data_IF_336012244806
#
_entry.id   IF_336012244806
#
_cell.length_a   1.000
_cell.length_b   1.000
_cell.length_c   1.000
_cell.angle_alpha   90.00
_cell.angle_beta   90.00
_cell.angle_gamma   90.00
#
_symmetry.space_group_name_H-M   'P 1'
#
loop_
_entity.id
_entity.type
_entity.pdbx_description
1 polymer ?
#
# COMPACT_ATOMS: atom_id res chain seq x y z
N UNK A 1 32.76 -37.22 -19.90
CA UNK A 1 32.91 -35.97 -20.55
C UNK A 1 31.33 -35.92 -21.03
N UNK A 2 30.41 -34.92 -20.73
CA UNK A 2 29.19 -34.20 -20.69
C UNK A 2 28.92 -32.96 -19.82
N UNK A 3 28.34 -31.93 -20.22
CA UNK A 3 28.83 -30.98 -19.32
C UNK A 3 27.32 -30.70 -18.45
N UNK A 4 27.36 -29.87 -17.16
CA UNK A 4 26.43 -29.73 -15.77
C UNK A 4 25.05 -28.56 -16.75
N UNK A 5 24.07 -28.95 -16.87
CA UNK A 5 22.85 -27.47 -16.65
C UNK A 5 22.94 -26.82 -15.62
N UNK A 6 23.95 -25.98 -15.67
CA UNK A 6 23.95 -24.26 -14.64
C UNK A 6 23.15 -23.68 -14.41
N UNK A 7 22.34 -24.33 -13.44
CA UNK A 7 20.82 -24.19 -12.91
C UNK A 7 21.40 -22.48 -12.31
N UNK A 8 21.41 -21.39 -12.50
CA UNK A 8 21.80 -20.40 -12.09
C UNK A 8 20.36 -20.33 -10.68
N UNK A 9 20.98 -19.15 -9.70
CA UNK A 9 20.39 -19.65 -8.41
C UNK A 9 19.13 -18.31 -9.47
N UNK A 10 17.87 -19.19 -8.84
CA UNK A 10 16.54 -18.42 -9.90
C UNK A 10 15.97 -18.27 -8.09
N UNK A 11 16.09 -16.76 -8.33
CA UNK A 11 15.65 -16.05 -6.91
C UNK A 11 14.20 -16.22 -6.73
N UNK A 12 14.37 -16.82 -5.36
CA UNK A 12 12.89 -17.40 -4.70
C UNK A 12 11.76 -16.20 -4.98
N UNK A 13 10.90 -16.27 -6.13
CA UNK A 13 10.08 -15.25 -6.26
C UNK A 13 8.60 -15.03 -5.15
N UNK A 14 8.77 -16.43 -4.05
CA UNK A 14 7.65 -16.24 -3.05
C UNK A 14 7.85 -15.23 -2.18
N UNK A 15 9.16 -14.68 -2.29
CA UNK A 15 9.21 -13.15 -1.24
C UNK A 15 8.59 -12.53 -1.67
N UNK A 16 8.65 -11.80 -3.16
CA UNK A 16 8.68 -10.84 -3.50
C UNK A 16 6.98 -10.45 -3.53
N UNK A 17 6.12 -11.70 -3.86
CA UNK A 17 4.72 -12.19 -4.16
C UNK A 17 3.69 -12.25 -2.39
N UNK A 18 4.31 -12.38 -1.69
CA UNK A 18 3.78 -12.45 -0.61
C UNK A 18 4.29 -11.50 0.30
N UNK A 19 5.26 -10.59 -0.31
CA UNK A 19 5.24 -8.62 0.48
C UNK A 19 4.53 -7.84 -0.62
N UNK A 20 4.13 -8.23 -1.81
CA UNK A 20 3.04 -7.43 -2.57
C UNK A 20 1.73 -7.79 -2.22
N UNK A 21 1.59 -9.03 -1.85
CA UNK A 21 0.02 -9.25 -0.62
C UNK A 21 0.50 -8.86 0.13
N UNK A 22 0.73 -8.52 0.93
CA UNK A 22 1.05 -7.64 2.15
C UNK A 22 0.76 -6.46 2.05
N UNK A 23 1.65 -5.94 1.25
CA UNK A 23 1.34 -4.48 0.39
C UNK A 23 -0.40 -3.66 0.41
N UNK A 24 -0.72 -5.51 -0.51
CA UNK A 24 -2.31 -4.71 -0.95
C UNK A 24 -3.38 -4.77 0.04
N UNK A 25 -3.15 -5.54 1.25
CA UNK A 25 -3.64 -5.38 2.46
C UNK A 25 -3.28 -4.21 3.11
N UNK A 26 -2.54 -3.94 3.38
CA UNK A 26 -2.08 -2.48 3.87
C UNK A 26 -2.31 -1.52 3.62
N UNK A 27 -2.60 -1.21 2.14
CA UNK A 27 -3.13 -0.09 1.08
C UNK A 27 -4.61 -0.46 0.96
N UNK A 28 -5.27 -1.48 1.49
CA UNK A 28 -6.59 -1.71 1.43
C UNK A 28 -6.81 -0.96 3.11
N UNK A 29 -6.43 -1.52 3.85
CA UNK A 29 -6.39 -0.71 5.40
C UNK A 29 -6.39 0.90 5.59
N UNK A 30 -5.62 1.45 4.58
CA UNK A 30 -5.05 2.97 4.56
C UNK A 30 -6.28 3.32 4.15
N UNK A 31 -6.83 2.98 2.70
CA UNK A 31 -7.90 3.83 2.43
C UNK A 31 -8.78 3.49 3.16
N UNK A 32 -9.38 2.39 3.99
CA UNK A 32 -10.42 2.49 4.97
C UNK A 32 -10.44 3.06 6.10
N UNK A 33 -9.18 3.69 6.35
CA UNK A 33 -8.89 4.74 7.37
C UNK A 33 -9.13 5.90 7.09
N UNK A 34 -8.94 6.23 5.57
CA UNK A 34 -9.40 7.65 5.04
C UNK A 34 -10.83 7.31 5.11
N UNK A 35 -11.51 6.66 4.29
CA UNK A 35 -12.94 6.69 4.42
C UNK A 35 -13.75 7.12 5.92
N UNK A 36 -12.80 6.72 6.90
CA UNK A 36 -13.49 6.69 8.43
C UNK A 36 -13.10 8.22 8.41
N UNK A 37 -12.00 8.59 8.39
CA UNK A 37 -11.86 9.96 8.65
C UNK A 37 -12.37 11.19 7.83
N UNK A 38 -13.22 10.37 6.44
CA UNK A 38 -13.97 11.56 5.81
C UNK A 38 -15.36 11.38 6.53
N UNK A 39 -15.99 10.29 6.62
CA UNK A 39 -17.11 10.45 7.23
C UNK A 39 -16.91 11.23 8.63
N UNK A 40 -15.97 10.39 9.57
CA UNK A 40 -16.07 11.80 11.03
C UNK A 40 -16.10 12.72 10.66
N UNK A 41 -15.18 13.54 9.72
CA UNK A 41 -15.13 15.12 9.37
C UNK A 41 -16.41 15.75 8.87
N UNK A 42 -16.89 14.63 8.23
CA UNK A 42 -18.28 14.85 7.61
C UNK A 42 -19.85 15.34 8.76
N UNK A 43 -19.22 14.72 9.77
CA UNK A 43 -20.60 14.54 11.13
C UNK A 43 -21.03 16.08 11.38
N UNK A 44 -22.14 16.37 11.59
CA UNK A 44 -22.59 17.60 11.80
C UNK A 44 -21.95 18.35 13.40
N UNK A 45 -21.53 17.71 13.92
CA UNK A 45 -21.22 18.27 15.36
C UNK A 45 -19.43 17.96 15.41
N UNK A 46 -18.90 17.78 13.91
CA UNK A 46 -17.28 17.79 13.51
C UNK A 46 -17.63 19.03 11.97
N UNK A 47 -18.41 18.98 11.99
CA UNK A 47 -18.58 20.23 10.55
C UNK A 47 -17.15 20.04 9.61
N UNK A 48 -16.17 19.47 9.39
CA UNK A 48 -14.94 19.93 9.61
C UNK A 48 -14.53 19.49 7.60
N UNK A 49 -15.87 20.01 6.65
CA UNK A 49 -16.07 19.49 4.76
C UNK A 49 -14.63 19.55 4.11
N UNK A 50 -14.11 20.37 4.40
CA UNK A 50 -12.70 20.67 3.36
C UNK A 50 -11.82 18.98 3.60
N UNK A 51 -11.67 18.87 5.64
CA UNK A 51 -10.90 17.72 5.68
C UNK A 51 -11.71 16.48 5.10
N UNK A 52 -12.62 16.14 5.11
CA UNK A 52 -13.92 15.67 4.88
C UNK A 52 -13.24 15.55 3.13
N UNK A 53 -13.51 16.01 2.25
CA UNK A 53 -13.00 16.00 0.79
C UNK A 53 -11.88 15.65 0.81
N UNK A 54 -10.65 16.65 1.79
CA UNK A 54 -9.58 16.02 1.55
C UNK A 54 -9.15 14.20 1.31
N UNK A 55 -9.68 13.84 2.68
CA UNK A 55 -9.58 12.06 2.91
C UNK A 55 -10.41 11.91 2.10
N UNK A 56 -11.49 11.89 1.45
CA UNK A 56 -12.07 10.85 0.35
C UNK A 56 -11.15 11.48 -0.82
N UNK A 57 -10.03 12.21 -1.01
CA UNK A 57 -9.65 12.33 -2.57
C UNK A 57 -8.08 11.42 -2.09
N UNK A 58 -7.87 11.37 -0.93
CA UNK A 58 -6.80 10.16 -0.58
C UNK A 58 -7.36 9.00 -0.69
N UNK A 59 -8.40 8.44 -0.14
CA UNK A 59 -8.80 7.12 -0.53
C UNK A 59 -9.40 6.79 -1.65
N UNK A 60 -9.74 7.51 -2.92
CA UNK A 60 -9.52 7.22 -3.82
C UNK A 60 -7.97 7.13 -4.72
N UNK A 61 -7.26 8.00 -4.61
CA UNK A 61 -6.03 7.95 -4.84
C UNK A 61 -5.43 6.14 -4.06
N UNK A 62 -5.03 5.55 -2.42
CA UNK A 62 -4.76 4.59 -2.70
C UNK A 62 -5.88 3.70 -3.38
N UNK A 63 -6.99 3.69 -3.11
CA UNK A 63 -7.75 2.77 -3.85
C UNK A 63 -7.03 2.33 -5.41
N UNK A 64 -7.33 3.66 -6.53
CA UNK A 64 -6.55 3.03 -7.54
C UNK A 64 -4.95 2.88 -7.15
N UNK A 65 -4.35 3.20 -6.69
CA UNK A 65 -2.53 2.83 -5.93
C UNK A 65 -2.87 1.09 -6.29
N UNK A 66 -3.76 1.07 -5.07
CA UNK A 66 -4.08 -0.84 -4.82
C UNK A 66 -4.48 -1.31 -6.06
N UNK A 67 -5.49 -1.05 -6.82
CA UNK A 67 -5.54 -1.80 -8.06
C UNK A 67 -4.73 -2.26 -8.86
N UNK A 68 -4.19 -0.58 -9.03
CA UNK A 68 -2.39 -1.14 -9.99
C UNK A 68 -1.60 -1.82 -9.32
N UNK A 69 -1.41 -2.15 -8.08
CA UNK A 69 -0.47 -3.06 -7.97
C UNK A 69 -0.74 -4.40 -7.85
N UNK A 70 -2.10 -4.81 -7.74
CA UNK A 70 -3.27 -5.77 -8.09
C UNK A 70 -2.58 -6.41 -9.18
N UNK A 71 -3.19 -5.37 -10.10
CA UNK A 71 -2.79 -5.87 -11.68
C UNK A 71 -1.63 -5.95 -11.96
N UNK A 72 -0.36 -5.31 -11.50
CA UNK A 72 1.13 -5.49 -11.51
C UNK A 72 1.33 -6.91 -11.06
N UNK A 73 0.98 -7.61 -10.02
CA UNK A 73 1.48 -8.80 -9.23
C UNK A 73 0.68 -9.71 -10.28
N UNK A 74 -0.42 -9.79 -10.59
CA UNK A 74 -1.31 -10.28 -11.83
C UNK A 74 -0.58 -10.66 -12.96
N UNK A 75 -0.10 -9.29 -13.59
CA UNK A 75 0.66 -9.76 -14.97
C UNK A 75 2.06 -10.10 -14.63
N UNK A 76 2.87 -10.11 -13.34
CA UNK A 76 3.91 -10.95 -13.41
C UNK A 76 4.04 -12.35 -12.93
N UNK A 77 2.18 -12.51 -13.15
CA UNK A 77 2.28 -14.00 -13.19
C UNK A 77 2.00 -14.46 -11.61
N UNK A 78 1.81 -13.69 -10.67
CA UNK A 78 1.67 -14.11 -9.34
C UNK A 78 0.18 -14.29 -8.66
N UNK A 79 -0.43 -14.49 -7.78
CA UNK A 79 -1.61 -14.52 -7.01
C UNK A 79 -1.55 -13.46 -6.07
N UNK A 80 -3.05 -12.22 -6.58
CA UNK A 80 -3.62 -12.30 -5.22
C UNK A 80 -4.20 -12.63 -4.65
N UNK A 81 -4.03 -12.83 -3.01
CA UNK A 81 -4.77 -12.95 -2.05
C UNK A 81 -5.24 -11.60 -1.12
N UNK A 82 -6.39 -12.04 -0.95
CA UNK A 82 -7.10 -10.71 -0.01
C UNK A 82 -7.26 -11.47 1.08
N UNK A 83 -7.22 -10.76 2.08
CA UNK A 83 -7.53 -11.49 4.01
C UNK A 83 -8.34 -10.09 4.31
N UNK A 84 -8.85 -10.83 5.18
CA UNK A 84 -9.82 -10.30 5.72
C UNK A 84 -9.63 -8.69 6.51
N UNK A 85 -10.09 -8.02 6.16
CA UNK A 85 -10.45 -6.51 6.81
C UNK A 85 -10.62 -6.16 7.81
N UNK A 86 -9.42 -5.68 9.24
CA UNK A 86 -9.80 -5.74 10.08
C UNK A 86 -10.52 -4.02 10.24
N UNK A 87 -11.70 -3.70 11.49
CA UNK A 87 -12.12 -1.64 11.50
C UNK A 87 -10.76 -1.32 12.36
N UNK A 88 -10.60 0.15 11.69
CA UNK A 88 -9.62 0.85 12.38
C UNK A 88 -9.99 0.85 13.60
N UNK A 89 -8.32 0.63 14.33
CA UNK A 89 -8.58 0.91 16.07
C UNK A 89 -9.36 2.06 16.46
N UNK A 90 -9.01 3.21 15.77
CA UNK A 90 -9.45 4.66 16.33
C UNK A 90 -10.71 4.52 15.13
N UNK A 91 -11.98 4.96 16.33
CA UNK A 91 -13.59 5.58 14.70
C UNK A 91 -13.52 7.02 15.13
N UNK A 92 -13.03 7.54 16.31
CA UNK A 92 -13.41 8.89 17.02
C UNK A 92 -12.03 9.38 17.17
N UNK A 93 -11.61 10.90 16.42
CA UNK A 93 -10.88 11.69 16.38
C UNK A 93 -10.90 12.99 17.26
N UNK A 94 -10.01 13.62 17.87
CA UNK A 94 -10.28 14.99 18.57
C UNK A 94 -10.85 15.96 17.87
N UNK A 95 -10.32 16.14 16.66
CA UNK A 95 -10.28 17.59 15.51
C UNK A 95 -9.38 16.95 14.10
N UNK A 96 -9.54 17.75 13.85
CA UNK A 96 -8.97 17.71 12.43
C UNK A 96 -7.01 17.76 12.27
N UNK A 97 -6.61 18.54 13.56
CA UNK A 97 -4.85 17.73 13.95
C UNK A 97 -4.96 16.70 14.19
N UNK A 98 -5.53 16.22 15.34
CA UNK A 98 -5.37 14.37 15.69
C UNK A 98 -5.59 13.75 14.38
N UNK A 99 -6.66 14.29 13.69
CA UNK A 99 -6.70 13.25 12.15
C UNK A 99 -5.31 13.48 11.24
N UNK A 100 -4.50 14.48 11.39
CA UNK A 100 -3.91 14.67 10.62
C UNK A 100 -2.63 14.30 11.04
N UNK A 101 -2.03 14.16 12.29
CA UNK A 101 -1.02 13.22 13.23
C UNK A 101 -1.29 12.05 13.03
N UNK A 102 -2.74 11.09 13.10
CA UNK A 102 -2.65 9.92 12.86
C UNK A 102 -2.60 9.61 11.01
N UNK A 103 -2.71 10.38 10.53
CA UNK A 103 -2.12 10.19 8.94
C UNK A 103 -1.48 10.37 8.54
N UNK A 104 -0.18 11.06 9.13
CA UNK A 104 1.12 11.37 9.13
C UNK A 104 1.76 10.07 9.36
N UNK A 105 1.60 9.49 10.46
CA UNK A 105 2.31 8.29 11.28
C UNK A 105 1.67 7.49 9.76
N UNK A 106 0.73 7.44 9.78
CA UNK A 106 0.21 6.20 8.78
C UNK A 106 0.58 5.61 7.85
N UNK A 107 1.22 6.99 6.57
CA UNK A 107 1.38 7.54 5.27
C UNK A 107 3.26 7.06 5.55
N UNK A 108 4.15 8.00 6.76
CA UNK A 108 5.42 7.44 7.41
C UNK A 108 5.37 5.67 7.30
N UNK A 109 4.71 5.07 7.67
CA UNK A 109 4.51 3.70 8.26
C UNK A 109 4.08 2.95 6.87
N UNK A 110 3.24 3.02 5.79
CA UNK A 110 3.29 2.93 4.89
C UNK A 110 4.03 2.97 3.53
N UNK A 111 4.88 4.29 3.59
CA UNK A 111 5.99 4.66 2.88
C UNK A 111 7.36 3.72 3.36
N UNK A 112 7.70 3.50 4.35
CA UNK A 112 8.72 2.95 5.28
C UNK A 112 8.57 1.11 4.96
N UNK A 113 7.94 0.56 4.50
CA UNK A 113 6.99 -0.65 4.06
C UNK A 113 7.63 -1.05 2.78
N UNK A 114 7.04 0.65 2.11
CA UNK A 114 7.20 0.62 0.27
C UNK A 114 8.59 0.61 0.06
N UNK A 115 9.51 1.79 0.67
CA UNK A 115 10.82 1.36 0.26
C UNK A 115 11.69 -0.25 0.92
N UNK A 116 10.95 -1.03 2.02
CA UNK A 116 11.56 -2.28 2.09
C UNK A 116 11.42 -2.74 0.72
N UNK A 117 9.66 -3.04 0.51
CA UNK A 117 9.86 -3.98 -1.03
C UNK A 117 10.56 -2.93 -2.09
N UNK A 118 11.09 -1.90 -2.47
CA UNK A 118 11.92 -1.58 -3.27
C UNK A 118 13.17 -2.64 -3.52
N UNK A 119 13.90 -2.01 -1.51
CA UNK A 119 14.91 -3.49 -1.79
C UNK A 119 15.00 -4.53 -1.91
N UNK A 120 13.84 -4.98 -1.38
CA UNK A 120 13.40 -6.57 -1.58
C UNK A 120 13.62 -6.54 -3.34
N UNK A 121 12.43 -6.01 -3.52
CA UNK A 121 12.91 -5.89 -5.37
C UNK A 121 13.72 -6.20 -6.15
N UNK A 122 14.91 -4.62 -5.69
CA UNK A 122 16.33 -4.98 -6.19
C UNK A 122 17.15 -5.88 -5.80
N UNK A 123 17.13 -6.40 -4.80
CA UNK A 123 17.87 -7.53 -4.06
C UNK A 123 16.99 -8.57 -4.89
N UNK A 124 16.37 -8.87 -5.05
CA UNK A 124 15.84 -10.59 -5.96
C UNK A 124 15.51 -9.83 -6.82
N UNK A 125 16.56 -8.98 -7.89
CA UNK A 125 16.78 -8.40 -9.39
C UNK A 125 15.12 -8.71 -9.61
N UNK A 126 14.00 -7.85 -9.42
CA UNK A 126 12.71 -7.70 -9.77
C UNK A 126 12.59 -6.43 -10.43
N UNK A 127 13.36 -5.96 -11.73
CA UNK A 127 13.14 -4.47 -12.51
C UNK A 127 12.14 -4.53 -12.48
N UNK A 128 10.75 -4.91 -12.90
CA UNK A 128 9.65 -4.44 -13.14
C UNK A 128 8.66 -4.20 -11.42
N UNK A 129 8.88 -4.97 -11.11
CA UNK A 129 8.39 -4.53 -9.44
C UNK A 129 9.17 -3.49 -9.14
N UNK A 130 10.70 -2.92 -9.04
CA UNK A 130 11.20 -2.25 -8.56
C UNK A 130 11.14 -0.62 -9.21
N UNK A 131 11.07 -1.01 -10.75
CA UNK A 131 10.38 0.05 -11.23
C UNK A 131 8.87 0.98 -11.15
N UNK A 132 8.27 -0.28 -11.01
CA UNK A 132 6.50 -0.12 -10.66
C UNK A 132 6.35 0.97 -9.06
N UNK A 133 7.27 0.28 -8.32
CA UNK A 133 7.22 1.33 -6.85
C UNK A 133 7.70 2.53 -7.23
N UNK A 134 9.04 2.50 -7.95
CA UNK A 134 9.68 4.06 -7.77
C UNK A 134 8.90 5.14 -8.63
N UNK A 135 8.26 4.42 -9.56
CA UNK A 135 7.20 5.48 -10.59
C UNK A 135 6.19 6.08 -9.89
N UNK A 136 5.19 4.90 -9.00
CA UNK A 136 3.97 5.15 -8.67
C UNK A 136 4.20 5.27 -7.34
N UNK A 137 5.15 5.37 -6.17
CA UNK A 137 4.87 5.77 -4.67
C UNK A 137 5.90 6.26 -4.54
N UNK A 138 6.99 6.29 -4.87
CA UNK A 138 8.21 6.62 -4.21
C UNK A 138 9.43 7.80 -5.21
N UNK A 139 8.50 8.29 -5.74
CA UNK A 139 9.04 9.46 -6.48
C UNK A 139 8.87 10.67 -5.91
N UNK A 140 9.89 11.65 -5.56
CA UNK A 140 9.85 12.51 -4.78
C UNK A 140 8.91 13.90 -5.52
#
# INVERSE_FOLDING_TARGET
MAAAPTHLPQSDPLDCEASVNAHVEEQLSTSYLYLAMAVFCHRPEVALKHFSSFFLRYFDCWAELTQQLMATQTQRGGRVILGDMEQPETSEWRGGLHAMECVFHLEKSVNQGLLELHQLAASKRDPHLASFLQYHYLRP
#
